data_IF_915328999495
#
_entry.id   IF_915328999495
#
_cell.length_a   1.000
_cell.length_b   1.000
_cell.length_c   1.000
_cell.angle_alpha   90.00
_cell.angle_beta   90.00
_cell.angle_gamma   90.00
#
_symmetry.space_group_name_H-M   'P 1'
#
loop_
_entity.id
_entity.type
_entity.pdbx_description
1 polymer ?
#
# COMPACT_ATOMS: atom_id res chain seq x y z
N UNK A 1 22.28 11.86 5.21
CA UNK A 1 20.58 12.19 4.88
C UNK A 1 19.99 11.15 5.68
N UNK A 2 19.33 11.81 6.44
CA UNK A 2 18.17 11.59 7.01
C UNK A 2 16.98 10.81 6.27
N UNK A 3 16.67 9.70 6.07
CA UNK A 3 15.65 8.91 5.20
C UNK A 3 15.09 7.98 5.96
N UNK A 4 13.31 8.29 5.57
CA UNK A 4 12.70 7.18 6.54
C UNK A 4 12.14 6.18 5.06
N UNK A 5 11.74 5.12 6.24
CA UNK A 5 11.37 4.01 5.12
C UNK A 5 9.69 3.84 5.94
N UNK A 6 9.07 4.03 4.37
CA UNK A 6 7.32 3.95 5.02
C UNK A 6 6.98 2.58 4.89
N UNK A 7 6.49 1.67 5.79
CA UNK A 7 5.72 0.58 5.08
C UNK A 7 4.73 0.14 6.03
N UNK A 8 4.18 -0.99 5.59
CA UNK A 8 3.13 -1.43 6.66
C UNK A 8 2.92 -2.94 6.30
N UNK A 9 2.29 -4.02 7.28
CA UNK A 9 2.50 -5.54 6.97
C UNK A 9 1.05 -5.31 6.74
N UNK A 10 0.09 -4.76 6.41
CA UNK A 10 -1.00 -4.62 5.21
C UNK A 10 -0.57 -4.67 3.51
N UNK A 11 0.83 -4.47 3.49
CA UNK A 11 1.02 -4.66 1.93
C UNK A 11 1.24 -5.79 1.82
N UNK A 12 1.83 -6.87 2.27
CA UNK A 12 2.16 -8.33 2.22
C UNK A 12 0.70 -9.45 1.98
N UNK A 13 -0.45 -8.35 2.36
CA UNK A 13 -1.88 -8.85 2.82
C UNK A 13 -2.36 -9.12 1.15
N UNK A 14 -1.93 -7.86 0.49
CA UNK A 14 -2.05 -7.64 -1.15
C UNK A 14 -1.75 -9.15 -2.13
N UNK A 15 -3.21 -10.05 -2.39
CA UNK A 15 -2.41 -11.37 -3.09
C UNK A 15 -3.51 -10.97 -4.41
N UNK A 16 -2.59 -11.34 -5.73
CA UNK A 16 -3.51 -11.33 -6.64
C UNK A 16 -3.59 -12.14 -7.61
N UNK A 17 -3.00 -13.72 -6.33
CA UNK A 17 -2.60 -15.32 -7.20
C UNK A 17 -1.52 -15.12 -7.62
N UNK A 18 -1.42 -16.60 -8.17
CA UNK A 18 -0.02 -17.22 -9.58
C UNK A 18 -0.06 -16.71 -10.32
N UNK A 19 0.84 -16.09 -10.99
CA UNK A 19 1.13 -16.05 -12.06
C UNK A 19 1.53 -14.16 -12.80
N UNK A 20 0.51 -13.83 -11.43
CA UNK A 20 0.75 -12.06 -11.63
C UNK A 20 1.63 -11.56 -11.13
N UNK A 21 2.07 -10.40 -11.96
CA UNK A 21 3.37 -10.12 -11.89
C UNK A 21 3.44 -9.30 -10.56
N UNK A 22 2.47 -8.11 -10.21
CA UNK A 22 2.60 -7.39 -8.88
C UNK A 22 2.08 -8.22 -8.22
N UNK A 23 2.79 -9.28 -6.91
CA UNK A 23 2.63 -9.92 -6.07
C UNK A 23 2.96 -9.78 -4.61
N UNK A 24 2.48 -10.27 -3.05
CA UNK A 24 2.61 -9.70 -2.07
C UNK A 24 4.28 -10.19 -2.32
N UNK A 25 5.10 -10.92 -2.52
CA UNK A 25 6.73 -11.54 -3.01
C UNK A 25 7.43 -10.47 -2.81
N UNK A 26 6.89 -9.13 -3.70
CA UNK A 26 7.29 -8.06 -4.12
C UNK A 26 8.19 -7.35 -3.18
N UNK A 27 6.46 -6.98 -2.24
CA UNK A 27 7.27 -6.47 -0.97
C UNK A 27 8.08 -7.19 -0.11
N UNK A 28 8.15 -8.77 0.75
CA UNK A 28 8.72 -9.79 1.31
C UNK A 28 10.14 -9.31 0.78
N UNK A 29 10.51 -9.72 -0.82
CA UNK A 29 11.73 -9.73 -1.03
C UNK A 29 12.60 -8.62 -0.70
N UNK A 30 11.72 -6.83 -1.03
CA UNK A 30 12.61 -5.75 -0.50
C UNK A 30 12.67 -5.87 0.76
N UNK A 31 11.76 -5.93 1.80
CA UNK A 31 11.94 -5.75 3.30
C UNK A 31 12.99 -6.84 3.79
N UNK A 32 12.98 -8.12 3.01
CA UNK A 32 14.12 -9.37 3.60
C UNK A 32 15.23 -8.17 2.94
N UNK A 33 15.72 -7.98 1.65
CA UNK A 33 17.07 -7.22 1.04
C UNK A 33 17.41 -6.18 2.22
N UNK A 34 16.52 -5.41 2.67
CA UNK A 34 16.53 -4.69 3.37
C UNK A 34 16.99 -5.07 5.10
N UNK A 35 16.25 -5.70 5.48
CA UNK A 35 16.90 -6.03 7.01
C UNK A 35 17.79 -6.72 6.99
N UNK A 36 18.52 -7.70 5.43
CA UNK A 36 19.66 -8.29 5.50
C UNK A 36 20.54 -7.29 6.04
N UNK A 37 20.65 -6.12 5.82
CA UNK A 37 21.99 -5.51 5.50
C UNK A 37 21.31 -4.44 7.20
N UNK A 38 21.80 -4.72 8.38
CA UNK A 38 21.75 -4.67 9.39
C UNK A 38 21.65 -3.29 9.90
N UNK A 39 23.05 -2.56 9.27
CA UNK A 39 23.70 -1.19 9.49
C UNK A 39 22.74 -0.28 8.87
N UNK A 40 22.45 -0.87 7.62
CA UNK A 40 21.60 0.23 6.67
C UNK A 40 20.12 0.02 6.95
N UNK A 41 19.90 -0.75 7.22
CA UNK A 41 18.09 -1.06 8.08
C UNK A 41 17.80 0.04 9.48
N UNK A 42 18.88 -0.12 10.29
CA UNK A 42 19.28 0.66 11.41
C UNK A 42 19.74 2.34 10.95
N UNK A 43 20.25 2.04 10.21
CA UNK A 43 19.72 3.01 9.71
C UNK A 43 19.05 4.51 9.59
N UNK A 44 18.09 3.95 9.00
CA UNK A 44 16.36 4.31 8.41
C UNK A 44 15.67 4.90 9.31
N UNK A 45 14.95 6.01 9.48
CA UNK A 45 14.15 6.05 9.98
C UNK A 45 12.68 5.08 9.63
N UNK A 46 12.38 4.33 10.40
CA UNK A 46 10.92 3.41 10.11
C UNK A 46 9.67 4.05 10.56
N UNK A 47 9.12 4.31 9.79
CA UNK A 47 7.80 5.01 10.25
C UNK A 47 6.21 3.80 9.64
N UNK A 48 5.47 3.76 9.99
CA UNK A 48 4.45 2.98 9.78
C UNK A 48 3.45 3.76 8.66
N UNK A 49 3.13 3.22 7.74
CA UNK A 49 2.05 3.75 7.13
C UNK A 49 0.74 4.03 7.69
N UNK A 50 -0.09 5.41 7.52
CA UNK A 50 -1.06 5.06 8.24
C UNK A 50 -2.64 5.21 7.18
N UNK A 51 -3.55 4.97 7.64
CA UNK A 51 -4.87 4.93 7.25
C UNK A 51 -5.36 6.73 6.57
N UNK A 52 -5.45 6.55 5.16
CA UNK A 52 -5.91 8.37 4.72
C UNK A 52 -6.94 8.36 4.83
N UNK A 53 -8.34 9.53 5.39
CA UNK A 53 -9.33 9.60 5.20
C UNK A 53 -9.96 9.53 3.14
N UNK A 54 -10.95 9.05 3.64
CA UNK A 54 -11.83 8.95 2.51
C UNK A 54 -11.94 10.58 1.52
N UNK A 55 -11.69 11.92 2.06
CA UNK A 55 -11.87 12.97 2.06
C UNK A 55 -9.97 12.93 1.51
N UNK A 56 -9.06 12.59 1.53
CA UNK A 56 -8.14 12.91 1.27
C UNK A 56 -8.00 11.96 -0.40
N UNK A 57 -7.99 10.98 0.04
CA UNK A 57 -8.29 9.85 -1.18
C UNK A 57 -9.56 10.16 -2.69
N UNK A 58 -10.87 11.39 -2.10
CA UNK A 58 -12.11 12.21 -2.91
C UNK A 58 -11.43 13.13 -3.36
N UNK A 59 -10.16 13.77 -2.87
CA UNK A 59 -9.34 14.94 -3.33
C UNK A 59 -8.97 14.52 -4.75
N UNK A 60 -8.86 13.06 -4.77
CA UNK A 60 -7.63 12.81 -6.44
C UNK A 60 -8.79 12.06 -6.97
N UNK A 61 -9.54 11.19 -6.20
CA UNK A 61 -10.44 10.41 -7.34
C UNK A 61 -12.42 11.27 -7.27
N UNK A 62 -13.14 10.72 -7.87
CA UNK A 62 -14.18 10.96 -8.29
C UNK A 62 -15.12 10.03 -7.12
N UNK A 63 -16.25 10.34 -6.33
CA UNK A 63 -17.18 9.26 -5.74
C UNK A 63 -17.33 8.02 -6.19
N UNK A 64 -17.55 8.15 -7.67
CA UNK A 64 -18.04 7.46 -8.15
C UNK A 64 -17.05 6.47 -8.67
N UNK A 65 -15.84 6.46 -8.34
CA UNK A 65 -14.66 5.31 -8.47
C UNK A 65 -14.57 5.03 -6.86
N UNK A 66 -14.67 5.94 -5.99
CA UNK A 66 -14.61 4.75 -5.03
C UNK A 66 -15.11 4.26 -4.75
N UNK A 67 -16.41 4.69 -4.72
CA UNK A 67 -17.59 3.65 -4.45
C UNK A 67 -17.66 2.36 -5.22
N UNK A 68 -16.81 2.17 -6.79
CA UNK A 68 -17.06 0.93 -7.59
C UNK A 68 -15.64 0.59 -6.75
N UNK A 69 -15.07 0.53 -6.19
CA UNK A 69 -13.33 0.13 -5.72
C UNK A 69 -13.96 -0.84 -4.57
N UNK A 70 -14.51 0.81 -3.69
CA UNK A 70 -15.19 0.07 -2.57
C UNK A 70 -15.96 -1.29 -2.20
N UNK A 71 -17.00 -1.01 -3.24
CA UNK A 71 -18.00 -1.88 -3.39
C UNK A 71 -17.32 -3.59 -4.09
N UNK A 72 -16.32 -2.95 -4.76
CA UNK A 72 -15.71 -4.46 -5.46
C UNK A 72 -15.08 -5.33 -4.50
N UNK A 73 -14.88 -4.84 -3.32
CA UNK A 73 -14.34 -5.63 -1.97
C UNK A 73 -16.03 -6.19 -1.45
N UNK A 74 -16.72 -5.14 -1.17
CA UNK A 74 -17.76 -6.15 -0.85
C UNK A 74 -18.45 -6.95 -0.95
N UNK A 75 -18.43 -6.67 -2.24
CA UNK A 75 -19.15 -7.72 -3.54
C UNK A 75 -18.19 -9.47 -3.88
N UNK A 76 -17.04 -9.11 -3.06
CA UNK A 76 -15.90 -10.84 -3.36
C UNK A 76 -15.64 -10.56 -5.03
N UNK A 77 -15.47 -9.32 -5.54
CA UNK A 77 -15.29 -8.96 -6.75
C UNK A 77 -13.40 -9.26 -6.94
N UNK A 78 -13.17 -10.58 -7.70
CA UNK A 78 -11.59 -10.74 -7.96
C UNK A 78 -10.49 -10.00 -8.72
N UNK A 79 -11.80 -8.84 -9.70
CA UNK A 79 -10.82 -8.10 -10.54
C UNK A 79 -11.33 -6.76 -10.94
N UNK A 80 -10.82 -5.53 -10.72
CA UNK A 80 -11.55 -4.36 -10.99
C UNK A 80 -11.48 -4.49 -12.55
N UNK A 81 -10.59 -4.80 -13.24
CA UNK A 81 -10.70 -4.92 -15.11
C UNK A 81 -9.73 -6.07 -15.36
N UNK A 82 -9.31 -6.08 -16.65
CA UNK A 82 -8.47 -7.00 -17.32
C UNK A 82 -6.79 -7.63 -16.73
N UNK A 83 -6.32 -6.56 -15.88
CA UNK A 83 -5.35 -6.69 -15.34
C UNK A 83 -5.33 -6.15 -13.87
N UNK A 84 -6.39 -6.10 -13.41
CA UNK A 84 -6.16 -5.47 -11.78
C UNK A 84 -6.96 -6.60 -11.07
N UNK A 85 -6.43 -7.23 -10.62
CA UNK A 85 -6.92 -8.56 -9.49
C UNK A 85 -6.88 -7.47 -8.38
N UNK A 86 -7.75 -7.82 -7.24
CA UNK A 86 -8.19 -7.72 -5.76
C UNK A 86 -8.32 -8.65 -5.24
N UNK A 87 -8.05 -8.73 -3.98
CA UNK A 87 -8.18 -9.56 -2.90
C UNK A 87 -8.90 -9.04 -1.38
N UNK A 88 -9.13 -9.51 -0.36
CA UNK A 88 -9.67 -9.37 0.68
C UNK A 88 -9.11 -8.26 1.09
N UNK A 89 -8.29 -8.00 1.10
CA UNK A 89 -7.14 -7.24 2.08
C UNK A 89 -6.63 -5.78 1.06
N UNK A 90 -7.07 -5.97 -0.27
CA UNK A 90 -6.33 -4.86 -1.32
C UNK A 90 -7.04 -3.85 -0.86
N UNK A 91 -8.33 -3.18 -0.60
CA UNK A 91 -9.00 -2.13 -0.09
C UNK A 91 -8.29 -1.22 0.71
N UNK A 92 -8.04 -2.30 2.02
CA UNK A 92 -6.96 -1.88 3.16
C UNK A 92 -5.99 -1.38 2.81
N UNK A 93 -5.08 -2.38 2.45
CA UNK A 93 -3.73 -1.88 1.16
C UNK A 93 -3.68 -0.57 0.91
N UNK A 94 -4.66 -0.58 -0.08
CA UNK A 94 -4.22 0.83 -0.81
C UNK A 94 -4.72 1.94 -0.28
N UNK A 95 -5.51 1.80 0.66
CA UNK A 95 -6.02 3.41 1.67
C UNK A 95 -4.67 2.96 2.64
N UNK A 96 -3.71 2.30 3.22
CA UNK A 96 -2.62 2.30 3.62
C UNK A 96 -1.58 2.89 2.98
N UNK A 97 -1.62 2.31 1.72
CA UNK A 97 -0.96 2.96 0.40
C UNK A 97 -0.68 4.20 -0.21
N UNK A 98 -1.88 5.03 -0.08
CA UNK A 98 -2.17 6.26 -0.16
C UNK A 98 -1.98 7.08 1.11
N UNK A 99 -2.17 6.29 2.42
CA UNK A 99 -1.47 7.63 3.51
C UNK A 99 -0.22 7.29 3.91
N UNK A 100 0.59 5.83 3.56
CA UNK A 100 2.16 6.12 3.44
C UNK A 100 2.70 6.90 2.35
N UNK A 101 2.29 7.32 1.54
CA UNK A 101 2.30 8.58 0.22
C UNK A 101 2.65 9.69 1.32
N UNK A 102 1.29 10.50 1.44
CA UNK A 102 0.85 11.44 2.52
C UNK A 102 1.78 11.45 3.58
N UNK A 103 2.16 10.43 4.28
CA UNK A 103 2.88 10.64 5.56
C UNK A 103 4.21 10.69 5.29
N UNK A 104 4.88 10.21 3.94
CA UNK A 104 6.34 10.27 3.47
C UNK A 104 6.18 12.24 3.21
N UNK A 105 5.59 12.48 2.69
CA UNK A 105 5.11 13.81 2.28
C UNK A 105 5.34 14.64 3.66
N UNK A 106 4.19 14.53 4.44
CA UNK A 106 4.21 15.25 5.61
C UNK A 106 6.19 15.28 6.57
N UNK A 107 6.40 13.82 5.92
CA UNK A 107 7.60 13.96 7.22
C UNK A 107 8.74 14.69 6.64
N UNK A 108 8.97 15.13 5.14
CA UNK A 108 9.65 15.39 4.92
C UNK A 108 9.48 17.33 4.64
N UNK A 109 8.20 17.63 4.37
CA UNK A 109 7.56 19.21 4.33
C UNK A 109 7.91 19.54 5.75
N UNK A 110 8.11 18.63 7.68
CA UNK A 110 8.01 19.37 8.46
C UNK A 110 9.26 19.39 9.25
#
# INVERSE_FOLDING_TARGET
MKTALIHHPIFQKHDTGEGHPETSKRYEAIMDALQSNKEFYESLTTLEAEKVSKGIIQAAHTPEHFKRVEGAFENGVERLDADTVVSLHSFEAAIYGAGGACRAVDAVMR
#
